data_IF_429267507469
#
_entry.id   IF_429267507469
#
_cell.length_a   1.000
_cell.length_b   1.000
_cell.length_c   1.000
_cell.angle_alpha   90.00
_cell.angle_beta   90.00
_cell.angle_gamma   90.00
#
_symmetry.space_group_name_H-M   'P 1'
#
loop_
_entity.id
_entity.type
_entity.pdbx_description
1 polymer ?
#
# COMPACT_ATOMS: atom_id res chain seq x y z
N UNK A 1 -18.44 -11.36 -5.30
CA UNK A 1 -17.92 -9.94 -5.53
C UNK A 1 -18.05 -9.17 -4.02
N UNK A 2 -17.20 -9.00 -3.21
CA UNK A 2 -17.77 -8.03 -1.97
C UNK A 2 -18.05 -6.88 -2.52
N UNK A 3 -18.99 -6.25 -1.03
CA UNK A 3 -19.43 -4.94 -1.04
C UNK A 3 -18.14 -3.85 -1.53
N UNK A 4 -17.03 -4.29 -1.20
CA UNK A 4 -15.90 -3.24 -1.81
C UNK A 4 -15.45 -3.42 -2.73
N UNK A 5 -15.68 -4.42 -3.53
CA UNK A 5 -15.44 -4.56 -5.14
C UNK A 5 -16.44 -4.06 -5.49
N UNK A 6 -17.10 -4.13 -5.44
CA UNK A 6 -18.78 -3.12 -5.87
C UNK A 6 -18.75 -1.87 -5.92
N UNK A 7 -18.45 -1.31 -4.79
CA UNK A 7 -17.81 0.01 -4.71
C UNK A 7 -17.11 0.41 -5.31
N UNK A 8 -15.77 0.12 -5.63
CA UNK A 8 -14.70 0.23 -5.81
C UNK A 8 -15.40 0.60 -7.49
N UNK A 9 -15.56 -0.34 -8.09
CA UNK A 9 -16.28 -0.39 -9.66
C UNK A 9 -17.37 0.98 -10.31
N UNK A 10 -18.14 0.65 -9.17
CA UNK A 10 -19.18 1.80 -9.01
C UNK A 10 -18.48 3.23 -9.11
N UNK A 11 -17.56 3.86 -7.88
CA UNK A 11 -16.43 5.13 -8.47
C UNK A 11 -15.65 4.86 -9.05
N UNK A 12 -14.87 4.31 -9.64
CA UNK A 12 -14.10 4.60 -11.03
C UNK A 12 -15.03 4.31 -12.29
N UNK A 13 -15.59 3.74 -12.22
CA UNK A 13 -16.18 3.36 -13.83
C UNK A 13 -17.22 4.56 -13.95
N UNK A 14 -18.46 4.12 -13.26
CA UNK A 14 -19.44 4.46 -13.18
C UNK A 14 -19.95 6.11 -12.38
N UNK A 15 -18.57 6.87 -11.52
CA UNK A 15 -18.54 7.55 -11.15
C UNK A 15 -19.90 7.87 -10.29
N UNK A 16 -20.10 6.55 -9.32
CA UNK A 16 -21.26 6.96 -8.39
C UNK A 16 -21.32 7.14 -7.06
N UNK A 17 -20.32 8.50 -6.90
CA UNK A 17 -20.05 9.27 -5.85
C UNK A 17 -20.73 9.72 -4.47
N UNK A 18 -22.34 9.11 -4.54
CA UNK A 18 -23.13 9.46 -3.68
C UNK A 18 -23.10 7.74 -3.05
N UNK A 19 -22.62 6.38 -3.97
CA UNK A 19 -22.62 4.96 -2.96
C UNK A 19 -21.21 5.12 -1.68
N UNK A 20 -20.04 6.36 -2.21
CA UNK A 20 -19.28 6.50 -1.22
C UNK A 20 -19.45 7.15 -0.17
N UNK A 21 -20.41 8.31 -0.38
CA UNK A 21 -21.15 9.26 0.76
C UNK A 21 -21.90 8.89 1.46
N UNK A 22 -22.24 7.77 0.94
CA UNK A 22 -23.15 6.61 2.09
C UNK A 22 -22.54 5.56 2.41
N UNK A 23 -21.47 5.16 2.17
CA UNK A 23 -20.24 4.15 2.98
C UNK A 23 -19.37 4.81 4.10
N UNK A 24 -19.35 6.00 4.08
CA UNK A 24 -18.46 6.54 4.81
C UNK A 24 -19.08 7.33 5.94
N UNK A 25 -18.53 7.43 6.70
CA UNK A 25 -18.78 8.29 7.93
C UNK A 25 -17.76 9.58 8.44
N UNK A 26 -18.28 10.34 9.19
CA UNK A 26 -17.48 11.66 9.27
C UNK A 26 -16.16 11.50 10.21
N UNK A 27 -16.00 10.62 10.53
CA UNK A 27 -14.35 10.08 11.70
C UNK A 27 -13.44 9.33 10.02
N UNK A 28 -14.21 8.85 8.92
CA UNK A 28 -13.41 8.50 8.14
C UNK A 28 -12.05 8.96 7.49
N UNK A 29 -11.17 7.92 7.89
CA UNK A 29 -10.14 8.79 6.78
C UNK A 29 -9.16 7.76 5.51
N UNK A 30 -8.81 8.41 4.87
CA UNK A 30 -8.43 7.74 3.55
C UNK A 30 -7.13 8.03 3.36
N UNK A 31 -5.96 7.30 3.47
CA UNK A 31 -4.41 7.45 2.64
C UNK A 31 -4.15 7.46 1.54
N UNK A 32 -3.91 8.05 0.58
CA UNK A 32 -3.49 7.93 -0.29
C UNK A 32 -1.88 8.68 -0.93
N UNK A 33 -1.52 8.24 -2.07
CA UNK A 33 -0.45 8.98 -2.52
C UNK A 33 -0.32 10.62 -2.77
N UNK A 34 -1.62 11.36 -2.01
CA UNK A 34 -1.59 12.73 -1.83
C UNK A 34 -1.46 13.28 -0.27
N UNK A 35 -1.19 11.98 0.69
CA UNK A 35 -1.40 11.63 2.41
C UNK A 35 -2.84 11.66 2.53
N UNK A 36 -3.03 12.09 4.03
CA UNK A 36 -4.36 11.76 4.80
C UNK A 36 -5.40 12.60 4.34
N UNK A 37 -6.11 12.34 4.02
CA UNK A 37 -7.56 13.03 3.66
C UNK A 37 -8.91 12.75 4.99
N UNK A 38 -9.42 13.84 5.44
CA UNK A 38 -10.26 13.55 6.79
C UNK A 38 -11.62 13.73 6.67
N UNK A 39 -12.53 12.69 6.39
CA UNK A 39 -13.95 13.15 7.04
C UNK A 39 -14.38 13.08 5.27
N UNK A 40 -15.84 12.41 5.31
CA UNK A 40 -16.71 11.91 4.17
C UNK A 40 -16.53 13.25 2.88
N UNK A 41 -16.94 14.35 3.38
CA UNK A 41 -16.88 15.33 2.10
C UNK A 41 -15.63 15.49 1.27
N UNK A 42 -14.63 15.30 2.35
CA UNK A 42 -13.40 15.68 1.62
C UNK A 42 -12.67 14.32 0.76
N UNK A 43 -13.39 13.41 1.71
CA UNK A 43 -13.21 11.92 0.73
C UNK A 43 -13.79 11.93 -0.49
N UNK A 44 -14.76 12.35 -0.65
CA UNK A 44 -15.67 12.29 -1.61
C UNK A 44 -15.21 13.83 -2.92
N UNK A 45 -14.96 14.58 -2.47
CA UNK A 45 -14.18 15.69 -3.12
C UNK A 45 -12.88 14.94 -3.72
N UNK A 46 -12.10 14.10 -3.29
CA UNK A 46 -10.92 13.31 -3.72
C UNK A 46 -11.24 12.65 -4.80
N UNK A 47 -11.85 12.13 -4.77
CA UNK A 47 -12.74 10.78 -5.91
C UNK A 47 -13.23 11.41 -6.93
N UNK A 48 -13.78 12.46 -6.71
CA UNK A 48 -15.41 13.50 -8.04
C UNK A 48 -13.69 13.80 -8.72
N UNK A 49 -12.70 14.32 -8.23
CA UNK A 49 -12.00 14.71 -8.88
C UNK A 49 -10.60 13.66 -9.76
N UNK A 50 -10.97 12.29 -9.99
CA UNK A 50 -10.30 11.18 -10.47
C UNK A 50 -10.81 11.17 -12.07
N UNK A 51 -10.78 10.46 -12.82
CA UNK A 51 -10.94 10.33 -14.00
C UNK A 51 -11.68 9.12 -13.76
N UNK A 52 -13.01 9.17 -15.13
CA UNK A 52 -13.58 7.17 -15.02
C UNK A 52 -12.20 6.72 -15.78
N UNK A 53 -12.90 5.29 -15.13
CA UNK A 53 -11.56 4.45 -15.87
C UNK A 53 -12.19 2.88 -15.76
N UNK A 54 -12.01 2.27 -16.68
CA UNK A 54 -12.21 0.69 -16.45
C UNK A 54 -11.69 0.24 -15.51
N UNK A 55 -11.74 -0.99 -14.54
CA UNK A 55 -11.52 -1.58 -13.38
C UNK A 55 -11.33 -3.04 -13.61
N UNK A 56 -10.49 -3.46 -13.17
CA UNK A 56 -10.59 -5.07 -13.08
C UNK A 56 -10.17 -5.42 -12.16
N UNK A 57 -10.89 -6.23 -10.81
CA UNK A 57 -10.42 -6.97 -10.37
C UNK A 57 -9.81 -7.85 -9.92
N UNK A 58 -8.54 -8.01 -9.27
CA UNK A 58 -7.53 -9.25 -9.56
C UNK A 58 -8.16 -9.74 -8.26
N UNK A 59 -7.90 -9.24 -7.23
CA UNK A 59 -8.26 -9.59 -5.95
C UNK A 59 -9.26 -9.05 -5.37
N UNK A 60 -10.15 -10.35 -4.09
CA UNK A 60 -11.25 -9.63 -3.44
C UNK A 60 -11.21 -10.56 -2.45
N UNK A 61 -10.85 -10.08 -1.24
CA UNK A 61 -11.01 -10.50 0.31
C UNK A 61 -11.49 -9.86 1.09
N UNK A 62 -12.75 -8.96 1.02
CA UNK A 62 -13.92 -8.61 1.15
C UNK A 62 -13.42 -6.80 1.94
N UNK A 63 -12.32 -7.00 2.65
CA UNK A 63 -11.77 -6.08 3.07
C UNK A 63 -10.29 -5.15 2.45
N UNK A 64 -9.92 -6.16 1.82
CA UNK A 64 -8.96 -6.35 0.94
C UNK A 64 -8.95 -6.04 -0.65
N UNK A 65 -9.05 -5.23 -1.90
CA UNK A 65 -8.83 -5.86 -3.26
C UNK A 65 -7.63 -5.36 -3.98
N UNK A 66 -7.51 -6.02 -4.66
CA UNK A 66 -6.56 -5.57 -5.36
C UNK A 66 -6.75 -5.71 -7.20
N UNK A 67 -6.47 -4.38 -7.76
CA UNK A 67 -7.13 -4.15 -9.03
C UNK A 67 -6.47 -3.46 -9.93
N UNK A 68 -6.80 -3.76 -11.13
CA UNK A 68 -6.03 -3.24 -12.48
C UNK A 68 -6.60 -2.23 -12.94
N UNK A 69 -6.98 -0.51 -13.49
CA UNK A 69 -6.88 0.11 -14.19
C UNK A 69 -6.60 0.51 -15.75
N UNK A 70 -7.50 0.48 -16.14
CA UNK A 70 -7.80 0.86 -17.74
C UNK A 70 -8.35 2.22 -18.18
N UNK A 71 -7.31 3.23 -18.28
CA UNK A 71 -7.75 4.84 -18.24
C UNK A 71 -7.70 4.78 -19.98
N UNK A 72 -7.97 6.46 -20.12
CA UNK A 72 -8.31 6.74 -20.87
C UNK A 72 -6.41 6.98 -21.81
N UNK A 73 -5.63 7.14 -21.15
CA UNK A 73 -4.21 7.26 -21.15
C UNK A 73 -2.93 6.48 -21.05
N UNK A 74 -3.37 5.83 -19.85
CA UNK A 74 -2.33 4.78 -19.07
C UNK A 74 -3.52 3.81 -18.43
N UNK A 75 -2.72 2.61 -18.25
CA UNK A 75 -2.82 1.63 -17.22
C UNK A 75 -1.76 1.51 -16.20
N UNK A 76 -2.67 1.24 -14.74
CA UNK A 76 -2.29 0.46 -14.08
C UNK A 76 -2.65 0.21 -13.08
N UNK A 77 -2.10 0.21 -11.99
CA UNK A 77 -2.91 -1.39 -10.68
C UNK A 77 -2.56 -0.70 -9.64
N UNK A 78 -3.47 -1.27 -8.61
CA UNK A 78 -3.64 -0.85 -7.15
C UNK A 78 -4.00 -1.88 -6.21
N UNK A 79 -3.82 -1.42 -5.27
CA UNK A 79 -4.58 -1.75 -4.07
C UNK A 79 -5.30 -1.06 -3.11
N UNK A 80 -6.47 -1.63 -2.46
CA UNK A 80 -7.10 -0.80 -1.59
C UNK A 80 -7.32 -2.15 -0.39
N UNK A 81 -7.10 -1.30 0.56
CA UNK A 81 -7.22 -1.37 1.90
C UNK A 81 -8.89 -0.86 2.74
N UNK A 82 -9.79 -1.58 3.32
CA UNK A 82 -10.81 -0.95 4.17
C UNK A 82 -10.67 -1.21 5.49
N UNK A 83 -11.11 -0.76 6.49
CA UNK A 83 -11.55 -1.01 7.91
C UNK A 83 -13.32 -0.40 7.53
N UNK A 84 -14.04 -1.86 8.69
CA UNK A 84 -15.45 -1.16 8.89
C UNK A 84 -15.68 -1.22 10.00
N UNK A 85 -16.66 -0.54 10.20
CA UNK A 85 -17.05 -0.78 11.95
C UNK A 85 -19.21 -0.37 11.53
N UNK A 86 -19.78 -1.84 11.58
CA UNK A 86 -20.62 -1.51 11.26
C UNK A 86 -21.48 -1.04 10.08
N UNK A 87 -20.74 -1.82 9.35
CA UNK A 87 -21.18 -2.09 7.48
C UNK A 87 -20.41 -0.35 7.35
N UNK A 88 -20.14 0.53 7.59
CA UNK A 88 -19.59 2.03 7.46
C UNK A 88 -17.80 1.04 7.33
N UNK A 89 -17.54 1.99 6.22
CA UNK A 89 -16.03 2.62 6.49
C UNK A 89 -15.43 3.72 7.19
N UNK A 90 -14.42 3.30 8.04
CA UNK A 90 -14.15 4.22 8.88
C UNK A 90 -12.78 4.49 8.58
N UNK A 91 -11.82 3.68 8.14
CA UNK A 91 -10.40 3.81 7.18
C UNK A 91 -10.33 2.88 5.80
N UNK A 92 -9.36 4.07 4.97
CA UNK A 92 -8.91 3.10 3.71
C UNK A 92 -7.64 3.59 3.68
N UNK A 93 -7.14 2.70 2.88
CA UNK A 93 -5.64 2.72 2.47
C UNK A 93 -5.48 2.57 0.73
N UNK A 94 -5.25 3.63 0.18
CA UNK A 94 -5.08 3.17 -1.87
C UNK A 94 -3.98 3.60 -1.95
N UNK A 95 -3.39 2.35 -2.45
CA UNK A 95 -1.38 2.45 -2.84
C UNK A 95 -2.06 1.82 -4.51
N UNK A 96 -1.75 3.09 -5.37
CA UNK A 96 -1.61 2.78 -6.31
C UNK A 96 0.16 3.33 -7.23
N UNK A 97 0.03 2.55 -8.36
CA UNK A 97 0.89 2.86 -9.16
C UNK A 97 0.51 2.97 -10.77
N UNK A 98 0.76 4.23 -10.40
CA UNK A 98 0.40 5.15 -11.96
C UNK A 98 1.45 5.52 -13.01
N UNK A 99 3.03 4.98 -12.85
CA UNK A 99 4.27 4.94 -12.99
C UNK A 99 4.25 6.56 -13.43
N UNK A 100 3.05 7.68 -13.09
CA UNK A 100 3.85 8.67 -13.25
C UNK A 100 4.28 9.59 -12.10
N UNK A 101 4.71 10.28 -12.37
CA UNK A 101 5.24 11.42 -11.01
C UNK A 101 4.15 11.83 -10.71
N UNK A 102 3.12 11.88 -9.38
CA UNK A 102 2.52 13.29 -9.19
C UNK A 102 3.38 14.49 -8.98
N UNK A 103 3.21 15.71 -9.20
CA UNK A 103 3.66 16.81 -8.91
C UNK A 103 3.70 17.34 -7.53
N UNK A 104 2.74 17.24 -6.85
CA UNK A 104 2.95 17.38 -4.96
C UNK A 104 3.99 16.92 -4.28
N UNK A 105 4.54 17.51 -3.33
CA UNK A 105 5.13 16.60 -2.68
C UNK A 105 5.02 16.01 -1.59
N UNK A 106 4.86 14.45 -1.26
CA UNK A 106 3.96 13.74 -0.48
C UNK A 106 4.50 13.14 0.62
N UNK A 107 3.92 13.47 1.68
CA UNK A 107 4.87 12.33 2.88
C UNK A 107 3.74 11.73 3.22
N UNK A 108 4.08 10.52 3.21
CA UNK A 108 3.45 9.27 4.13
C UNK A 108 3.12 9.66 5.75
N UNK A 109 2.22 10.15 5.93
CA UNK A 109 2.57 10.69 7.94
C UNK A 109 3.60 8.99 8.52
N UNK A 110 4.23 9.71 9.27
CA UNK A 110 4.82 8.82 9.83
C UNK A 110 4.16 7.77 10.50
N UNK A 111 4.80 6.89 10.34
CA UNK A 111 4.27 5.25 10.49
C UNK A 111 3.80 5.25 12.26
N UNK A 112 2.79 5.48 12.61
CA UNK A 112 2.60 6.60 13.76
C UNK A 112 3.87 6.31 14.92
N UNK A 113 3.67 6.49 16.23
CA UNK A 113 4.77 6.70 17.19
C UNK A 113 5.23 5.74 17.13
N UNK A 114 5.67 4.88 15.64
CA UNK A 114 6.70 3.81 15.64
C UNK A 114 7.69 3.82 16.20
N UNK A 115 7.44 3.62 17.61
CA UNK A 115 8.29 2.61 18.36
C UNK A 115 9.24 3.21 18.15
N UNK A 116 9.58 4.71 18.92
CA UNK A 116 11.12 5.59 19.26
C UNK A 116 11.46 4.39 19.83
N UNK A 117 12.85 3.89 19.84
CA UNK A 117 13.64 3.02 19.86
C UNK A 117 14.05 1.97 19.18
N UNK A 118 13.25 1.21 18.10
CA UNK A 118 13.36 0.25 16.70
C UNK A 118 14.18 1.01 15.90
N UNK A 119 15.61 2.08 16.14
CA UNK A 119 16.33 2.11 15.39
C UNK A 119 17.75 1.34 14.73
N UNK A 120 17.70 -0.26 15.59
CA UNK A 120 18.14 -1.53 15.03
C UNK A 120 17.05 -2.41 14.83
N UNK A 121 16.84 -2.28 13.97
CA UNK A 121 16.19 -4.06 13.92
C UNK A 121 17.27 -5.02 14.37
N UNK A 122 17.15 -5.74 15.33
CA UNK A 122 17.53 -6.82 15.61
C UNK A 122 17.32 -7.96 14.47
N UNK A 123 18.13 -8.56 13.58
CA UNK A 123 17.53 -8.98 12.16
C UNK A 123 17.41 -10.72 12.53
N UNK A 124 16.73 -10.83 14.02
CA UNK A 124 16.08 -11.77 14.69
C UNK A 124 15.26 -12.74 12.90
N UNK A 125 15.29 -14.07 13.63
CA UNK A 125 14.45 -14.61 12.31
C UNK A 125 12.83 -14.78 12.00
N UNK A 126 12.07 -13.36 13.59
CA UNK A 126 11.30 -13.54 13.50
C UNK A 126 10.17 -11.76 13.27
N UNK A 127 9.10 -11.60 12.78
CA UNK A 127 8.91 -10.36 12.60
C UNK A 127 8.50 -9.60 13.86
N UNK A 128 8.46 -8.51 14.15
CA UNK A 128 7.57 -7.79 15.03
C UNK A 128 6.28 -7.33 14.58
N UNK A 129 5.02 -7.64 14.84
CA UNK A 129 4.06 -7.81 14.31
C UNK A 129 2.90 -6.89 15.22
N UNK A 130 1.89 -6.18 14.96
CA UNK A 130 1.03 -5.45 15.57
C UNK A 130 0.48 -6.38 16.18
N UNK A 131 -0.51 -5.84 17.34
CA UNK A 131 -1.85 -6.25 18.21
C UNK A 131 -2.55 -6.68 16.94
N UNK A 132 -2.83 -7.47 17.11
CA UNK A 132 -4.50 -8.62 15.99
C UNK A 132 -3.70 -8.55 14.66
N UNK A 133 -2.64 -8.57 14.32
CA UNK A 133 -2.55 -9.14 13.26
C UNK A 133 -2.77 -10.95 13.19
N UNK A 134 -2.86 -11.30 12.19
CA UNK A 134 -3.21 -12.82 11.86
C UNK A 134 -2.19 -13.50 12.01
N UNK A 135 -2.36 -14.46 12.96
CA UNK A 135 -1.96 -15.76 13.44
C UNK A 135 -1.24 -16.39 12.46
N UNK A 136 -2.39 -16.90 11.34
CA UNK A 136 -2.26 -17.57 10.25
C UNK A 136 -1.26 -16.84 9.04
N UNK A 137 -1.80 -15.46 9.23
CA UNK A 137 -0.12 -14.98 8.57
C UNK A 137 1.14 -14.87 8.66
N UNK A 138 1.37 -14.90 9.87
CA UNK A 138 2.49 -14.85 10.60
C UNK A 138 3.82 -15.35 10.06
N UNK A 139 3.86 -16.95 9.34
CA UNK A 139 4.64 -17.29 9.11
C UNK A 139 5.42 -16.72 7.52
N UNK A 140 4.21 -16.28 6.87
CA UNK A 140 4.74 -15.01 5.69
C UNK A 140 5.62 -14.01 6.43
N UNK A 141 4.61 -13.38 7.24
CA UNK A 141 5.40 -12.13 7.98
C UNK A 141 6.92 -12.77 8.58
N UNK A 142 7.19 -13.53 8.89
CA UNK A 142 8.76 -13.77 8.92
C UNK A 142 9.38 -14.20 8.26
N UNK A 143 8.98 -14.83 6.88
CA UNK A 143 9.49 -15.12 5.76
C UNK A 143 10.38 -13.92 5.11
N UNK A 144 9.10 -12.75 5.01
CA UNK A 144 9.35 -11.17 4.77
C UNK A 144 10.31 -10.94 5.26
N UNK A 145 10.27 -11.12 6.68
CA UNK A 145 11.03 -10.12 7.03
C UNK A 145 12.47 -10.75 7.02
N UNK A 146 12.89 -12.31 7.33
CA UNK A 146 14.19 -12.47 7.25
C UNK A 146 15.00 -12.13 5.25
N UNK A 147 13.78 -11.94 4.50
CA UNK A 147 13.85 -11.39 3.16
C UNK A 147 14.30 -10.28 2.76
N UNK A 148 13.56 -9.03 3.74
CA UNK A 148 13.18 -7.86 3.47
C UNK A 148 14.26 -6.95 4.09
N UNK A 149 14.16 -7.28 5.77
CA UNK A 149 14.97 -6.63 6.95
C UNK A 149 16.04 -7.40 6.83
N UNK A 150 16.33 -8.71 7.04
CA UNK A 150 17.25 -9.58 7.24
C UNK A 150 18.34 -9.52 5.78
N UNK A 151 17.98 -9.13 4.65
CA UNK A 151 18.84 -8.98 3.26
C UNK A 151 18.78 -10.13 2.71
N UNK A 152 18.02 -11.26 3.01
CA UNK A 152 18.19 -12.86 2.77
C UNK A 152 17.40 -12.69 1.38
N UNK A 153 18.15 -11.87 0.23
CA UNK A 153 17.37 -11.66 -1.12
C UNK A 153 17.13 -13.30 -2.08
N UNK A 154 17.47 -14.09 -1.86
CA UNK A 154 17.66 -15.61 -2.14
C UNK A 154 16.25 -16.53 -1.58
N UNK A 155 15.67 -15.49 -0.66
CA UNK A 155 14.70 -15.87 -0.01
C UNK A 155 13.09 -15.45 -1.29
N UNK A 156 13.27 -14.62 -1.54
CA UNK A 156 12.59 -13.85 -2.24
C UNK A 156 12.83 -12.85 -3.76
N UNK A 157 12.68 -13.51 -5.06
CA UNK A 157 13.31 -13.89 -5.94
C UNK A 157 12.56 -12.89 -6.63
N UNK A 158 12.34 -11.16 -5.94
CA UNK A 158 12.08 -10.01 -6.70
C UNK A 158 12.84 -8.35 -6.96
N UNK A 159 13.26 -8.61 -8.33
CA UNK A 159 13.70 -7.21 -8.74
C UNK A 159 13.89 -5.94 -8.00
N UNK A 160 12.56 -5.70 -7.63
CA UNK A 160 12.23 -4.54 -7.01
C UNK A 160 13.02 -4.48 -5.50
N UNK A 161 12.95 -5.35 -5.01
CA UNK A 161 13.51 -5.51 -3.42
C UNK A 161 14.82 -5.34 -3.47
N UNK A 162 15.85 -5.68 -3.88
CA UNK A 162 17.17 -5.01 -3.93
C UNK A 162 17.77 -3.39 -4.99
N UNK A 163 16.24 -3.34 -5.73
CA UNK A 163 16.59 -1.79 -6.25
C UNK A 163 16.04 -0.58 -5.25
N UNK A 164 15.00 -0.82 -4.31
CA UNK A 164 14.10 -0.51 -2.85
C UNK A 164 15.37 -0.44 -2.37
N UNK A 165 16.43 -1.65 -1.83
CA UNK A 165 17.93 -1.61 -1.02
C UNK A 165 19.15 -1.01 -1.39
N UNK A 166 19.16 -0.43 -2.79
CA UNK A 166 20.12 0.14 -3.10
C UNK A 166 20.01 1.49 -3.42
N UNK A 167 18.78 2.08 -3.40
CA UNK A 167 18.18 3.57 -2.98
C UNK A 167 17.55 3.41 -1.46
N UNK A 168 17.60 3.05 -1.02
CA UNK A 168 17.24 3.32 0.44
C UNK A 168 18.24 2.17 1.65
N UNK A 169 19.26 2.08 1.83
CA UNK A 169 20.28 0.85 2.40
C UNK A 169 19.84 0.76 3.68
N UNK A 170 19.72 1.63 4.67
CA UNK A 170 19.03 1.37 5.57
C UNK A 170 17.35 1.17 5.97
N UNK A 171 17.08 0.81 4.50
CA UNK A 171 15.48 0.46 4.67
C UNK A 171 14.95 -0.57 5.79
N UNK A 172 14.11 0.07 6.66
CA UNK A 172 13.34 -0.65 7.66
C UNK A 172 11.79 -1.47 7.13
N UNK A 173 11.12 -2.13 6.96
CA UNK A 173 9.89 -2.77 6.74
C UNK A 173 9.04 -3.21 7.89
N UNK A 174 8.03 -2.48 7.92
CA UNK A 174 7.17 -2.82 9.02
C UNK A 174 5.98 -3.34 8.53
N UNK A 175 5.33 -4.43 9.05
CA UNK A 175 3.84 -5.19 8.32
C UNK A 175 3.17 -4.11 9.41
N UNK A 176 1.82 -3.78 8.95
CA UNK A 176 0.91 -2.94 9.42
C UNK A 176 -0.24 -4.35 9.62
N UNK A 177 -1.06 -4.54 8.73
CA UNK A 177 -2.36 -5.39 9.00
C UNK A 177 -1.82 -6.44 7.89
N UNK A 178 -3.15 -7.56 8.17
CA UNK A 178 -2.60 -8.81 6.82
C UNK A 178 -4.25 -9.28 6.63
N UNK A 179 -4.60 -9.91 5.92
CA UNK A 179 -6.00 -10.62 5.89
C UNK A 179 -5.77 -12.05 4.73
N UNK A 180 -6.12 -12.81 5.63
CA UNK A 180 -6.09 -13.82 4.80
C UNK A 180 -7.51 -14.94 4.66
N UNK A 181 -7.09 -15.04 2.98
CA UNK A 181 -8.37 -15.78 2.35
C UNK A 181 -8.23 -17.39 2.61
N UNK A 182 -9.00 -18.08 1.76
CA UNK A 182 -8.88 -19.61 1.32
C UNK A 182 -7.43 -19.70 0.30
N UNK A 183 -7.29 -19.01 -0.32
CA UNK A 183 -6.09 -19.09 -1.29
C UNK A 183 -4.99 -17.84 -1.38
N UNK A 184 -5.59 -16.94 -1.03
CA UNK A 184 -4.51 -16.03 -0.45
C UNK A 184 -4.16 -15.07 0.53
N UNK A 185 -2.74 -14.61 0.85
CA UNK A 185 -2.77 -13.60 2.07
C UNK A 185 -2.55 -12.34 1.41
N UNK A 186 -3.16 -11.45 1.77
CA UNK A 186 -2.41 -10.01 1.42
C UNK A 186 -1.55 -9.42 2.88
N UNK A 187 -0.99 -8.71 2.62
CA UNK A 187 -0.03 -8.04 3.68
C UNK A 187 0.25 -6.50 3.24
N UNK A 188 -0.17 -5.78 4.39
CA UNK A 188 -0.06 -4.33 4.15
C UNK A 188 1.27 -3.89 5.39
N UNK A 189 2.06 -3.01 4.34
CA UNK A 189 3.28 -2.68 4.94
C UNK A 189 4.14 -1.51 4.54
N UNK A 190 4.42 -0.59 5.78
CA UNK A 190 5.80 0.23 5.21
C UNK A 190 6.98 0.32 4.91
N UNK A 191 7.85 1.04 4.72
CA UNK A 191 9.32 1.27 4.51
C UNK A 191 9.71 2.89 4.96
N UNK A 192 10.35 2.53 5.70
CA UNK A 192 11.42 3.58 5.37
C UNK A 192 12.61 3.57 5.79
N UNK A 193 13.35 4.70 5.28
CA UNK A 193 15.19 4.78 5.69
C UNK A 193 15.75 5.96 4.74
N UNK A 194 17.09 5.88 4.59
CA UNK A 194 17.19 7.12 4.36
C UNK A 194 17.99 7.35 2.88
N UNK A 195 17.89 8.12 1.67
CA UNK A 195 18.71 8.05 0.86
C UNK A 195 20.17 8.62 0.31
N UNK A 196 20.91 7.30 -0.19
CA UNK A 196 22.24 8.43 0.14
C UNK A 196 22.67 10.15 0.35
N UNK A 197 21.80 10.52 -0.29
CA UNK A 197 21.45 12.55 -0.44
C UNK A 197 21.32 12.95 1.60
N UNK A 198 20.72 11.62 1.83
CA UNK A 198 20.44 11.74 3.48
C UNK A 198 19.14 12.43 3.48
N UNK A 199 18.54 12.26 2.59
CA UNK A 199 16.49 12.39 2.78
C UNK A 199 15.86 11.50 3.14
N UNK A 200 15.08 10.98 4.46
CA UNK A 200 14.50 10.43 4.92
C UNK A 200 13.36 10.68 3.73
N UNK A 201 12.60 8.64 3.55
CA UNK A 201 11.70 8.71 3.03
C UNK A 201 10.98 7.57 3.44
N UNK A 202 10.04 7.63 3.27
CA UNK A 202 8.57 6.56 3.86
C UNK A 202 7.30 6.16 2.89
N UNK A 203 7.80 5.27 2.87
CA UNK A 203 6.42 4.26 1.40
C UNK A 203 5.69 3.23 2.17
N UNK A 204 4.52 3.09 1.12
CA UNK A 204 3.41 2.29 1.78
C UNK A 204 3.49 1.23 0.44
N UNK A 205 3.32 0.24 0.97
CA UNK A 205 3.63 -0.92 0.22
C UNK A 205 2.41 -2.02 0.76
N UNK A 206 1.66 -2.74 -0.66
CA UNK A 206 0.84 -3.83 -0.13
C UNK A 206 0.89 -5.14 -1.15
N UNK A 207 1.19 -6.48 -0.28
CA UNK A 207 1.70 -7.70 -1.27
C UNK A 207 0.81 -9.05 -1.11
N UNK A 208 -0.16 -9.61 -2.37
CA UNK A 208 -0.99 -10.35 -2.22
C UNK A 208 -0.20 -11.83 -3.07
N UNK A 209 -0.13 -12.58 -1.98
CA UNK A 209 0.40 -14.09 -1.98
C UNK A 209 -0.68 -14.77 -2.40
N UNK A 210 -0.38 -15.99 -3.65
CA UNK A 210 -1.08 -16.82 -3.83
C UNK A 210 -0.23 -18.22 -4.76
N UNK A 211 -0.43 -19.02 -3.50
CA UNK A 211 0.99 -20.08 -3.47
C UNK A 211 2.62 -19.42 -3.27
N UNK A 212 3.48 -19.76 -4.40
CA UNK A 212 4.52 -18.99 -5.04
C UNK A 212 4.72 -17.61 -5.60
N UNK A 213 3.53 -17.17 -6.17
CA UNK A 213 3.54 -15.83 -6.60
C UNK A 213 2.70 -14.86 -5.56
N UNK A 214 3.57 -13.39 -5.94
CA UNK A 214 2.92 -12.82 -5.39
C UNK A 214 2.77 -11.55 -6.31
N UNK A 215 1.65 -10.50 -5.81
CA UNK A 215 1.41 -9.17 -6.74
C UNK A 215 1.83 -8.23 -5.49
N UNK A 216 2.75 -7.51 -5.88
CA UNK A 216 2.86 -6.19 -4.58
C UNK A 216 3.22 -5.11 -5.69
N UNK A 217 2.57 -3.95 -4.69
CA UNK A 217 2.15 -2.31 -5.39
C UNK A 217 2.88 -1.67 -4.29
N UNK A 218 3.74 -0.75 -4.88
CA UNK A 218 4.57 0.70 -4.06
C UNK A 218 3.70 1.51 -4.28
N UNK A 219 3.54 2.74 -3.50
CA UNK A 219 3.21 3.91 -4.01
C UNK A 219 4.14 4.76 -4.68
N UNK A 220 4.85 4.71 -5.85
CA UNK A 220 5.50 5.37 -6.75
C UNK A 220 5.33 6.10 -6.62
N UNK A 221 4.20 6.97 -6.88
CA UNK A 221 4.64 8.51 -7.19
C UNK A 221 4.65 9.57 -6.06
N UNK A 222 4.61 8.50 -4.37
CA UNK A 222 5.52 9.27 -3.30
C UNK A 222 6.24 8.82 -3.32
N UNK A 223 7.31 7.70 -3.78
CA UNK A 223 8.66 7.39 -3.95
C UNK A 223 9.18 8.78 -4.62
N UNK A 224 8.51 8.78 -6.04
CA UNK A 224 9.22 9.78 -6.90
C UNK A 224 9.60 11.37 -6.31
N UNK A 225 8.65 11.86 -5.41
CA UNK A 225 8.07 12.56 -4.98
C UNK A 225 9.28 13.26 -3.91
N UNK A 226 9.39 12.09 -3.25
CA UNK A 226 10.20 12.39 -1.71
C UNK A 226 11.93 12.41 -2.47
N UNK A 227 11.88 11.44 -3.23
CA UNK A 227 13.56 11.59 -4.45
C UNK A 227 13.97 12.35 -5.02
N UNK A 228 12.61 13.41 -5.67
CA UNK A 228 12.75 14.07 -6.30
C UNK A 228 14.11 14.83 -6.69
N UNK A 229 14.78 14.65 -7.91
CA UNK A 229 16.03 15.33 -8.06
C UNK A 229 17.68 13.90 -7.85
N UNK A 230 16.51 12.92 -7.44
CA UNK A 230 17.83 12.22 -7.48
C UNK A 230 17.51 10.84 -8.51
N UNK A 231 18.94 10.41 -8.32
CA UNK A 231 18.52 8.83 -9.62
C UNK A 231 18.39 7.60 -8.65
N UNK A 232 17.36 7.11 -9.54
CA UNK A 232 16.77 5.99 -8.88
C UNK A 232 16.55 5.29 -10.17
N UNK A 233 16.48 3.64 -10.50
CA UNK A 233 16.27 2.61 -10.99
C UNK A 233 14.82 2.43 -10.91
N UNK A 234 14.01 3.24 -11.48
CA UNK A 234 12.87 2.97 -11.40
C UNK A 234 11.66 1.86 -12.28
N UNK A 235 13.04 1.10 -12.86
CA UNK A 235 12.59 -0.03 -13.90
C UNK A 235 12.32 -1.16 -13.48
N UNK A 236 13.00 -1.07 -12.13
CA UNK A 236 13.19 -2.52 -11.18
C UNK A 236 12.24 -2.37 -10.17
N UNK A 237 11.51 -1.10 -10.03
CA UNK A 237 10.53 -1.24 -8.63
C UNK A 237 9.09 -2.03 -9.47
N UNK A 238 8.63 -2.58 -8.47
CA UNK A 238 7.17 -3.13 -8.79
C UNK A 238 5.82 -2.13 -9.41
#
# INVERSE_FOLDING_TARGET
MSALATLEIALRRDRAYARLADSHVHRATREDSLGIIKGRDAITAAWVSEDAADITITTDLGEMIAYKVKGLKHSWHGHRWVWREEGLVMREVVIEDRGEAKTAPHVHPPLGELRSGQGQYDAGDKAILPLGFPESARVIADWLHRAWNGRAFNLYDQAWLPALIRALPDATFHFEHAIVGEQQTAILWRVHGHHASGRRVRLIGSSVFTGNADETVIDHAAMVSQLAGEVIDYGALP
#
